data_IF_351403907000
#
_entry.id   IF_351403907000
#
_cell.length_a   1.000
_cell.length_b   1.000
_cell.length_c   1.000
_cell.angle_alpha   90.00
_cell.angle_beta   90.00
_cell.angle_gamma   90.00
#
_symmetry.space_group_name_H-M   'P 1'
#
loop_
_entity.id
_entity.type
_entity.pdbx_description
1 polymer ?
#
# COMPACT_ATOMS: atom_id res chain seq x y z
N UNK A 1 -35.51 -25.17 20.57
CA UNK A 1 -33.89 -25.35 20.44
C UNK A 1 -33.31 -24.93 21.64
N UNK A 2 -32.67 -26.21 22.56
CA UNK A 2 -32.17 -25.71 23.46
C UNK A 2 -30.63 -25.09 23.80
N UNK A 3 -31.08 -23.63 23.87
CA UNK A 3 -30.03 -22.28 23.15
C UNK A 3 -28.97 -22.70 24.00
N UNK A 4 -29.51 -22.73 25.69
CA UNK A 4 -28.23 -23.09 27.04
C UNK A 4 -27.13 -24.04 26.45
N UNK A 5 -27.88 -25.45 25.86
CA UNK A 5 -27.45 -26.49 25.92
C UNK A 5 -26.15 -26.23 24.21
N UNK A 6 -26.17 -25.57 23.38
CA UNK A 6 -25.76 -25.48 21.80
C UNK A 6 -24.47 -24.71 22.80
N UNK A 7 -24.77 -23.24 23.60
CA UNK A 7 -23.61 -22.49 23.42
C UNK A 7 -22.67 -23.13 24.89
N UNK A 8 -23.50 -23.98 25.47
CA UNK A 8 -22.43 -24.41 26.66
C UNK A 8 -21.23 -25.58 25.48
N UNK A 9 -21.27 -26.60 24.71
CA UNK A 9 -21.22 -27.42 23.62
C UNK A 9 -20.06 -26.30 22.87
N UNK A 10 -20.65 -24.96 22.13
CA UNK A 10 -19.79 -24.33 20.92
C UNK A 10 -18.35 -24.08 22.77
N UNK A 11 -18.94 -23.74 23.52
CA UNK A 11 -18.09 -23.16 24.57
C UNK A 11 -16.90 -24.45 25.15
N UNK A 12 -17.45 -25.16 25.07
CA UNK A 12 -16.39 -26.60 25.37
C UNK A 12 -15.34 -26.94 24.33
N UNK A 13 -16.01 -26.82 23.10
CA UNK A 13 -15.13 -27.15 22.25
C UNK A 13 -14.13 -25.57 21.77
N UNK A 14 -14.09 -24.34 21.85
CA UNK A 14 -13.34 -23.12 21.87
C UNK A 14 -12.59 -23.33 22.93
N UNK A 15 -13.03 -23.79 23.97
CA UNK A 15 -11.90 -24.03 25.11
C UNK A 15 -11.60 -24.72 25.34
N UNK A 16 -11.50 -25.73 24.49
CA UNK A 16 -10.39 -27.29 24.46
C UNK A 16 -9.03 -26.89 23.92
N UNK A 17 -8.09 -27.30 24.43
CA UNK A 17 -6.53 -27.15 23.81
C UNK A 17 -6.15 -27.31 22.09
N UNK A 18 -7.48 -28.16 21.25
CA UNK A 18 -7.58 -28.13 19.72
C UNK A 18 -8.15 -26.68 19.66
N UNK A 19 -9.24 -26.44 20.52
CA UNK A 19 -10.11 -25.12 20.02
C UNK A 19 -9.15 -24.29 19.93
N UNK A 20 -8.40 -23.70 21.10
CA UNK A 20 -7.25 -22.90 20.90
C UNK A 20 -6.46 -22.75 20.17
N UNK A 21 -6.04 -24.06 19.85
CA UNK A 21 -4.86 -24.30 18.64
C UNK A 21 -5.50 -23.70 17.34
N UNK A 22 -6.00 -24.22 17.19
CA UNK A 22 -7.13 -23.69 15.60
C UNK A 22 -7.00 -22.10 15.77
N UNK A 23 -7.73 -21.52 16.89
CA UNK A 23 -7.96 -19.94 17.03
C UNK A 23 -6.40 -19.42 16.80
N UNK A 24 -5.94 -19.73 17.64
CA UNK A 24 -4.45 -19.24 17.67
C UNK A 24 -3.54 -19.30 16.42
N UNK A 25 -3.86 -20.39 15.51
CA UNK A 25 -3.48 -20.76 14.43
C UNK A 25 -4.21 -19.66 13.02
N UNK A 26 -5.61 -19.54 13.14
CA UNK A 26 -6.38 -18.31 12.86
C UNK A 26 -6.44 -17.00 12.49
N UNK A 27 -5.87 -16.82 14.16
CA UNK A 27 -5.17 -15.27 14.24
C UNK A 27 -4.31 -15.16 13.61
N UNK A 28 -2.83 -16.11 13.69
CA UNK A 28 -1.87 -16.27 13.06
C UNK A 28 -1.91 -16.02 11.96
N UNK A 29 -2.53 -16.77 10.99
CA UNK A 29 -2.72 -16.58 9.91
C UNK A 29 -3.24 -14.45 9.55
N UNK A 30 -4.33 -14.60 9.56
CA UNK A 30 -5.08 -13.42 9.56
C UNK A 30 -4.27 -12.23 9.47
N UNK A 31 -3.39 -12.37 11.04
CA UNK A 31 -2.00 -11.16 11.57
C UNK A 31 -1.08 -11.56 10.33
N UNK A 32 -0.70 -12.57 10.02
CA UNK A 32 0.15 -12.50 8.70
C UNK A 32 -0.14 -11.81 7.89
N UNK A 33 -1.75 -12.23 7.00
CA UNK A 33 -2.33 -11.65 5.70
C UNK A 33 -2.29 -10.02 5.94
N UNK A 34 -2.23 -9.69 7.05
CA UNK A 34 -2.59 -7.91 7.22
C UNK A 34 -1.16 -7.59 7.38
N UNK A 35 -0.46 -8.15 7.92
CA UNK A 35 1.16 -7.61 7.65
C UNK A 35 2.07 -7.61 6.69
N UNK A 36 1.17 -8.64 5.69
CA UNK A 36 2.01 -9.36 4.65
C UNK A 36 1.20 -8.14 3.77
N UNK A 37 0.43 -7.61 3.79
CA UNK A 37 -0.47 -6.00 2.96
C UNK A 37 0.99 -5.32 2.76
N UNK A 38 1.58 -5.83 1.30
CA UNK A 38 2.29 -4.74 1.01
C UNK A 38 1.47 -3.31 0.53
N UNK A 39 2.25 -2.09 0.57
CA UNK A 39 1.64 -0.77 0.51
C UNK A 39 1.46 -1.08 -0.82
N UNK A 40 0.07 0.19 -1.40
CA UNK A 40 -0.01 0.12 -2.95
C UNK A 40 1.27 0.63 -4.08
N UNK A 41 1.58 1.34 -3.20
CA UNK A 41 2.64 1.74 -4.17
C UNK A 41 3.41 0.82 -4.63
N UNK A 42 4.19 0.31 -3.92
CA UNK A 42 5.26 -0.88 -3.97
C UNK A 42 4.52 -1.66 -5.47
N UNK A 43 3.84 -1.73 -6.09
CA UNK A 43 2.91 -2.50 -7.14
C UNK A 43 3.42 -1.96 -8.61
N UNK A 44 3.33 -0.12 -8.22
CA UNK A 44 3.94 0.58 -9.17
C UNK A 44 5.06 1.35 -8.89
N UNK A 45 5.97 0.68 -8.31
CA UNK A 45 7.27 1.11 -7.99
C UNK A 45 8.37 1.61 -9.14
N UNK A 46 8.39 0.70 -10.30
CA UNK A 46 8.61 0.68 -11.47
C UNK A 46 8.45 1.85 -12.40
N UNK A 47 6.83 1.98 -12.24
CA UNK A 47 6.37 3.05 -12.56
C UNK A 47 6.57 4.41 -12.01
N UNK A 48 6.80 4.48 -10.59
CA UNK A 48 6.99 5.33 -9.94
C UNK A 48 8.34 5.73 -10.11
N UNK A 49 9.37 5.16 -10.04
CA UNK A 49 10.40 5.13 -10.84
C UNK A 49 10.52 6.27 -11.75
N UNK A 50 10.09 5.61 -12.95
CA UNK A 50 10.28 6.06 -13.94
C UNK A 50 9.62 7.90 -14.25
N UNK A 51 8.45 7.12 -13.26
CA UNK A 51 7.47 9.04 -13.25
C UNK A 51 8.46 9.92 -12.65
N UNK A 52 9.59 9.74 -11.46
CA UNK A 52 10.53 10.92 -11.10
C UNK A 52 11.38 10.91 -11.99
N UNK A 53 11.78 9.88 -12.61
CA UNK A 53 13.05 10.24 -13.45
C UNK A 53 12.79 11.37 -14.59
N UNK A 54 11.23 10.81 -15.12
CA UNK A 54 10.90 11.97 -16.33
C UNK A 54 10.42 13.35 -15.53
N UNK A 55 10.05 13.31 -14.26
CA UNK A 55 9.64 14.54 -13.73
C UNK A 55 11.04 15.58 -13.25
N UNK A 56 11.96 14.73 -13.25
CA UNK A 56 12.96 15.61 -12.83
C UNK A 56 14.07 15.80 -14.04
N UNK A 57 13.85 15.41 -15.12
CA UNK A 57 14.53 15.55 -16.49
C UNK A 57 13.30 16.56 -17.07
N UNK A 58 12.37 16.95 -16.96
CA UNK A 58 11.34 17.53 -17.70
C UNK A 58 11.35 19.11 -16.69
N UNK A 59 11.99 19.00 -15.51
CA UNK A 59 11.41 19.97 -14.63
C UNK A 59 12.41 20.78 -14.17
N UNK A 60 13.25 21.65 -14.87
CA UNK A 60 14.74 22.46 -15.08
C UNK A 60 14.55 22.82 -13.09
N UNK A 61 15.57 22.85 -12.73
CA UNK A 61 15.88 23.26 -11.12
C UNK A 61 15.49 24.56 -11.24
N UNK A 62 16.05 25.75 -11.76
CA UNK A 62 15.56 27.11 -11.79
C UNK A 62 14.23 27.65 -11.95
N UNK A 63 13.01 26.07 -11.87
CA UNK A 63 11.65 26.73 -11.90
C UNK A 63 11.33 26.94 -10.42
N UNK A 64 10.52 27.93 -10.53
CA UNK A 64 10.30 28.35 -8.83
C UNK A 64 9.25 26.97 -8.18
N UNK A 65 9.76 26.70 -6.99
CA UNK A 65 9.10 25.52 -6.49
C UNK A 65 9.61 23.91 -7.18
N UNK A 66 10.34 24.05 -7.77
CA UNK A 66 10.91 22.76 -8.51
C UNK A 66 10.42 21.44 -7.92
N UNK A 67 10.65 21.09 -6.90
CA UNK A 67 10.62 19.99 -6.50
C UNK A 67 8.92 19.81 -5.78
N UNK A 68 8.07 20.83 -5.98
CA UNK A 68 6.85 20.58 -5.60
C UNK A 68 6.25 20.15 -7.20
N UNK A 69 6.80 20.75 -7.93
CA UNK A 69 6.10 20.54 -9.14
C UNK A 69 6.74 19.29 -9.80
N UNK A 70 7.94 18.67 -9.72
CA UNK A 70 8.11 17.61 -10.14
C UNK A 70 7.54 16.51 -9.08
N UNK A 71 6.97 16.84 -8.09
CA UNK A 71 6.26 15.63 -7.00
C UNK A 71 4.20 16.13 -7.73
N UNK A 72 4.62 16.95 -8.42
CA UNK A 72 3.04 16.82 -8.82
C UNK A 72 2.76 16.09 -10.36
N UNK A 73 4.16 16.57 -11.19
CA UNK A 73 4.15 16.22 -12.57
C UNK A 73 4.02 14.16 -12.30
N UNK A 74 5.09 13.94 -11.23
CA UNK A 74 5.00 12.22 -11.33
C UNK A 74 3.88 11.48 -10.67
N UNK A 75 3.46 12.52 -9.33
CA UNK A 75 1.56 12.09 -9.06
C UNK A 75 0.54 11.90 -10.09
N UNK A 76 0.65 12.79 -11.42
CA UNK A 76 -0.09 13.05 -12.07
C UNK A 76 -0.26 11.81 -12.89
N UNK A 77 1.02 11.26 -13.50
CA UNK A 77 1.63 9.96 -14.24
C UNK A 77 1.39 8.66 -13.60
N UNK A 78 2.09 8.68 -12.48
CA UNK A 78 1.33 7.58 -11.52
C UNK A 78 0.01 7.56 -11.47
N UNK A 79 -1.12 8.26 -11.25
CA UNK A 79 -2.28 8.24 -10.81
C UNK A 79 -2.91 7.78 -12.22
N UNK A 80 -2.67 8.82 -13.60
CA UNK A 80 -3.22 8.12 -14.71
C UNK A 80 -2.92 6.46 -14.98
N UNK A 81 -1.54 6.36 -14.70
CA UNK A 81 -1.32 4.63 -15.32
C UNK A 81 -2.16 3.80 -14.49
N UNK A 82 -2.64 4.14 -12.88
CA UNK A 82 -3.25 3.28 -11.56
C UNK A 82 -4.56 3.29 -12.51
N UNK A 83 -5.19 4.07 -12.60
CA UNK A 83 -6.60 4.57 -13.29
C UNK A 83 -6.72 3.36 -14.43
N UNK A 84 -6.10 3.66 -15.36
CA UNK A 84 -6.16 3.07 -16.43
C UNK A 84 -5.87 1.92 -16.53
N UNK A 85 -4.95 1.25 -15.70
CA UNK A 85 -5.09 -0.35 -15.21
C UNK A 85 -6.36 -0.95 -14.24
N UNK A 86 -6.46 -0.20 -13.30
CA UNK A 86 -8.21 -0.40 -12.81
C UNK A 86 -8.96 -0.36 -13.72
N UNK A 87 -9.36 0.47 -14.59
CA UNK A 87 -10.75 0.67 -15.07
C UNK A 87 -11.53 1.44 -14.22
N UNK A 88 -10.81 2.16 -13.46
CA UNK A 88 -11.45 3.08 -12.22
C UNK A 88 -10.80 4.60 -11.92
N UNK A 89 -11.30 5.57 -11.47
CA UNK A 89 -10.83 6.45 -10.21
C UNK A 89 -9.98 6.14 -9.36
N UNK A 90 -8.82 6.38 -9.07
CA UNK A 90 -8.61 6.23 -8.20
C UNK A 90 -9.13 7.32 -6.87
N UNK A 91 -9.16 6.57 -5.00
CA UNK A 91 -9.79 7.27 -4.47
C UNK A 91 -8.65 8.24 -3.47
N UNK A 92 -9.31 8.57 -2.83
CA UNK A 92 -8.24 9.74 -2.13
C UNK A 92 -7.19 8.69 -1.14
N UNK A 93 -7.55 7.86 -1.09
CA UNK A 93 -6.53 7.28 -0.15
C UNK A 93 -5.31 6.47 -0.77
N UNK A 94 -5.41 5.97 -1.92
CA UNK A 94 -4.82 5.22 -2.72
C UNK A 94 -3.88 6.75 -3.22
N UNK A 95 -4.77 7.82 -3.59
CA UNK A 95 -3.77 8.58 -4.43
C UNK A 95 -2.57 9.38 -3.06
N UNK A 96 -3.12 9.12 -1.81
CA UNK A 96 -2.13 9.36 -0.86
C UNK A 96 -0.98 8.06 -0.78
N UNK A 97 -1.55 6.79 -1.14
CA UNK A 97 -0.56 6.16 -0.78
C UNK A 97 0.33 5.93 -1.98
N UNK A 98 -0.22 6.13 -3.10
CA UNK A 98 0.86 6.38 -4.65
C UNK A 98 1.72 7.87 -4.02
N UNK A 99 1.40 9.06 -3.60
CA UNK A 99 2.40 10.05 -3.33
C UNK A 99 3.37 9.49 -2.64
N UNK A 100 2.85 8.83 -0.95
CA UNK A 100 3.86 8.44 -0.45
C UNK A 100 5.04 7.53 -1.04
N UNK A 101 4.53 6.42 -2.03
CA UNK A 101 5.58 6.12 -2.53
C UNK A 101 6.73 6.68 -3.57
N UNK A 102 5.99 7.89 -4.00
CA UNK A 102 6.60 9.07 -4.55
C UNK A 102 7.94 9.27 -3.88
N UNK A 103 7.41 9.16 -3.44
CA UNK A 103 8.06 10.66 -2.27
C UNK A 103 9.72 9.96 -1.41
N UNK A 104 9.68 8.27 -1.12
CA UNK A 104 9.63 7.13 -1.08
C UNK A 104 10.76 7.20 -1.66
N UNK A 105 10.17 6.73 -3.29
CA UNK A 105 11.30 6.42 -4.12
C UNK A 105 12.56 7.79 -4.41
N UNK A 106 11.90 9.04 -4.40
CA UNK A 106 12.92 9.90 -4.69
C UNK A 106 13.97 9.94 -3.79
N UNK A 107 13.70 9.74 -2.29
CA UNK A 107 14.63 9.70 -1.22
C UNK A 107 15.63 8.92 -1.51
N UNK A 108 14.99 7.62 -2.00
CA UNK A 108 15.83 6.70 -2.16
C UNK A 108 17.02 6.95 -3.37
N UNK A 109 16.04 7.33 -4.60
CA UNK A 109 17.17 7.50 -5.79
C UNK A 109 17.74 8.78 -5.16
N UNK A 110 17.53 9.57 -4.71
CA UNK A 110 18.69 10.84 -3.82
C UNK A 110 19.67 10.43 -3.29
N UNK A 111 19.63 9.18 -2.25
CA UNK A 111 20.91 8.67 -1.31
C UNK A 111 21.42 7.75 -2.27
N UNK A 112 20.99 7.43 -3.56
CA UNK A 112 21.36 6.34 -4.50
C UNK A 112 22.03 7.12 -5.34
N UNK A 113 22.45 8.61 -5.11
CA UNK A 113 22.93 9.48 -6.18
C UNK A 113 22.97 9.40 -8.06
N UNK A 114 21.33 8.75 -7.82
CA UNK A 114 20.65 7.90 -9.18
C UNK A 114 19.82 9.25 -9.61
N UNK A 115 19.50 10.40 -9.19
CA UNK A 115 18.66 11.45 -9.72
C UNK A 115 19.58 12.09 -10.56
#
# INVERSE_FOLDING_TARGET
MNWTGVLSGLWAVVNSPAGITLLATALLWLLGRLYAAKPLWQQYEGEIISAVKWAEKEIPDETPNAGLARLDAALKMVVAVYEQARGRVATAAEVADLKNGIQVTHSELEAAGTL
#
